data_IF_967784414400
#
_entry.id   IF_967784414400
#
_cell.length_a   1.000
_cell.length_b   1.000
_cell.length_c   1.000
_cell.angle_alpha   90.00
_cell.angle_beta   90.00
_cell.angle_gamma   90.00
#
_symmetry.space_group_name_H-M   'P 1'
#
loop_
_entity.id
_entity.type
_entity.pdbx_description
1 polymer ?
#
# COMPACT_ATOMS: atom_id res chain seq x y z
N UNK A 1 -0.64 11.57 -0.66
CA UNK A 1 -1.49 11.04 -2.15
C UNK A 1 -2.68 11.10 -1.90
N UNK A 2 -3.83 12.05 -2.68
CA UNK A 2 -5.24 12.20 -2.12
C UNK A 2 -5.95 10.53 -2.64
N UNK A 3 -5.05 10.42 -4.02
CA UNK A 3 -5.51 8.82 -5.00
C UNK A 3 -5.50 8.30 -3.64
N UNK A 4 -5.01 7.62 -3.58
CA UNK A 4 -4.89 6.10 -2.69
C UNK A 4 -5.55 5.83 -1.25
N UNK A 5 -5.88 7.74 -1.17
CA UNK A 5 -6.67 7.40 0.46
C UNK A 5 -8.11 7.18 -0.07
N UNK A 6 -8.62 7.74 -1.20
CA UNK A 6 -10.10 7.63 -2.20
C UNK A 6 -10.12 6.54 -2.60
N UNK A 7 -9.12 5.63 -3.30
CA UNK A 7 -9.44 4.25 -3.85
C UNK A 7 -9.34 3.32 -2.52
N UNK A 8 -8.45 3.57 -1.60
CA UNK A 8 -8.74 2.59 -0.28
C UNK A 8 -10.26 2.65 0.50
N UNK A 9 -10.92 3.87 0.59
CA UNK A 9 -12.08 4.19 1.40
C UNK A 9 -13.33 3.81 0.36
N UNK A 10 -13.16 3.63 -0.65
CA UNK A 10 -13.96 2.80 -1.91
C UNK A 10 -14.10 1.36 -1.87
N UNK A 11 -12.98 0.90 -2.03
CA UNK A 11 -12.48 -0.61 -1.52
C UNK A 11 -13.09 -1.20 -0.35
N UNK A 12 -12.74 -0.10 0.51
CA UNK A 12 -13.43 -1.28 1.59
C UNK A 12 -14.73 -0.31 2.32
N UNK A 13 -15.31 0.70 1.93
CA UNK A 13 -16.64 1.17 2.21
C UNK A 13 -17.59 1.27 1.42
N UNK A 14 -17.06 1.08 0.26
CA UNK A 14 -17.96 1.44 -1.04
C UNK A 14 -18.63 2.86 -1.02
N UNK A 15 -20.12 2.66 -1.42
CA UNK A 15 -20.17 3.94 -1.97
C UNK A 15 -20.43 5.19 -0.28
N UNK A 16 -20.71 4.06 0.94
CA UNK A 16 -20.66 4.73 2.06
C UNK A 16 -19.95 5.71 2.90
N UNK A 17 -18.70 5.77 2.22
CA UNK A 17 -17.70 6.59 2.50
C UNK A 17 -17.87 7.62 2.06
N UNK A 18 -18.85 7.94 1.24
CA UNK A 18 -19.04 9.68 0.57
C UNK A 18 -19.41 10.57 2.06
N UNK A 19 -20.45 9.71 3.12
CA UNK A 19 -21.21 10.82 3.77
C UNK A 19 -19.75 10.85 4.77
N UNK A 20 -18.73 10.10 5.45
CA UNK A 20 -18.22 10.03 6.30
C UNK A 20 -16.51 9.89 5.63
N UNK A 21 -16.30 10.83 4.26
CA UNK A 21 -15.17 10.92 3.89
C UNK A 21 -13.98 11.46 4.83
N UNK A 22 -14.77 12.92 5.32
CA UNK A 22 -13.84 14.06 5.76
C UNK A 22 -13.59 13.62 7.37
N UNK A 23 -14.60 13.01 8.45
CA UNK A 23 -14.09 12.80 9.26
C UNK A 23 -13.36 11.47 9.44
N UNK A 24 -13.18 10.40 8.33
CA UNK A 24 -12.31 9.23 8.28
C UNK A 24 -11.09 9.90 8.11
N UNK A 25 -10.66 11.06 7.14
CA UNK A 25 -9.51 10.99 6.84
C UNK A 25 -8.88 12.31 7.67
N UNK A 26 -9.90 13.40 8.51
CA UNK A 26 -9.55 13.99 9.52
C UNK A 26 -8.58 12.79 11.01
N UNK A 27 -9.41 11.55 11.10
CA UNK A 27 -9.27 10.86 11.83
C UNK A 27 -7.77 9.93 11.49
N UNK A 28 -7.57 9.61 10.50
CA UNK A 28 -6.58 9.00 9.76
C UNK A 28 -5.45 9.88 10.09
N UNK A 29 -5.43 10.58 9.77
CA UNK A 29 -3.94 12.18 9.87
C UNK A 29 -4.07 12.22 11.25
N UNK A 30 -4.72 12.23 12.15
CA UNK A 30 -4.53 12.18 13.72
C UNK A 30 -3.64 10.92 13.92
N UNK A 31 -4.35 9.71 13.70
CA UNK A 31 -3.49 8.29 13.85
C UNK A 31 -2.46 7.94 13.48
N UNK A 32 -2.09 8.65 12.11
CA UNK A 32 -1.01 8.38 11.78
C UNK A 32 0.42 9.10 12.27
N UNK A 33 -0.19 10.20 12.59
CA UNK A 33 0.96 11.36 13.26
C UNK A 33 1.10 10.59 14.76
N UNK A 34 -0.19 9.55 15.34
CA UNK A 34 0.76 8.96 16.83
C UNK A 34 1.14 7.75 16.81
N UNK A 35 1.04 7.41 15.35
CA UNK A 35 1.68 5.95 15.06
C UNK A 35 2.88 5.22 15.89
N UNK A 36 3.97 6.46 15.13
CA UNK A 36 5.43 6.29 15.33
C UNK A 36 5.78 7.39 16.75
N UNK A 37 4.65 7.51 17.15
CA UNK A 37 5.24 8.47 18.60
C UNK A 37 5.46 7.73 19.43
N UNK A 38 5.93 8.31 21.00
CA UNK A 38 6.47 7.40 22.27
C UNK A 38 4.97 7.36 22.50
N UNK A 39 4.95 5.58 22.94
CA UNK A 39 3.42 4.85 23.46
C UNK A 39 3.40 5.17 24.64
N UNK A 40 3.26 7.09 25.34
CA UNK A 40 2.53 7.50 26.18
C UNK A 40 1.50 8.24 25.86
N UNK A 41 0.28 7.93 26.66
CA UNK A 41 -0.78 8.15 26.51
C UNK A 41 -1.54 9.12 28.16
N UNK A 42 -0.85 10.39 27.92
CA UNK A 42 -0.91 11.45 28.92
C UNK A 42 -1.47 12.86 27.49
N UNK A 43 -2.53 13.13 28.27
CA UNK A 43 -3.08 14.70 27.29
C UNK A 43 -1.98 15.57 26.88
N UNK A 44 -2.36 16.01 25.77
CA UNK A 44 -1.35 16.65 24.93
C UNK A 44 0.19 16.16 23.90
N UNK A 45 -0.04 14.58 24.13
CA UNK A 45 0.98 13.38 23.29
C UNK A 45 -0.06 12.77 22.25
N UNK A 46 1.31 13.13 20.88
CA UNK A 46 0.45 12.64 19.85
C UNK A 46 -0.09 10.86 20.19
N UNK A 47 0.66 10.18 20.79
CA UNK A 47 -0.20 9.06 20.90
C UNK A 47 -1.75 9.43 22.11
N UNK A 48 -1.93 10.06 22.72
CA UNK A 48 -3.13 9.98 23.39
C UNK A 48 -4.01 10.90 22.30
N UNK A 49 -3.39 11.64 21.34
CA UNK A 49 -4.37 12.04 20.14
C UNK A 49 -5.03 11.24 19.04
N UNK A 50 -3.92 10.28 19.04
CA UNK A 50 -4.01 9.19 18.47
C UNK A 50 -5.01 8.21 18.82
N UNK A 51 -4.95 7.81 20.02
CA UNK A 51 -5.77 6.85 20.76
C UNK A 51 -7.45 7.37 20.63
N UNK A 52 -7.36 8.23 21.15
CA UNK A 52 -8.92 9.50 20.73
C UNK A 52 -9.11 9.49 18.95
N UNK A 53 -8.28 9.21 18.29
CA UNK A 53 -8.98 9.70 16.85
C UNK A 53 -8.93 7.63 16.03
N UNK A 54 -8.61 6.49 16.78
CA UNK A 54 -9.02 5.36 16.91
C UNK A 54 -10.03 4.87 17.56
N UNK A 55 -10.45 5.78 18.46
CA UNK A 55 -11.94 5.60 19.23
C UNK A 55 -12.87 6.40 18.44
N UNK A 56 -12.79 7.55 17.72
CA UNK A 56 -13.53 8.21 16.86
C UNK A 56 -13.84 7.21 15.56
N UNK A 57 -12.73 7.03 14.76
CA UNK A 57 -12.98 5.63 13.30
C UNK A 57 -13.85 4.32 14.05
N UNK A 58 -13.53 3.60 14.92
CA UNK A 58 -14.59 2.52 15.62
C UNK A 58 -15.65 2.97 15.82
N UNK A 59 -16.01 4.07 16.31
CA UNK A 59 -17.30 4.56 16.24
C UNK A 59 -18.26 5.12 14.81
N UNK A 60 -17.48 5.95 14.11
CA UNK A 60 -17.81 5.81 12.65
C UNK A 60 -18.30 4.57 11.94
N UNK A 61 -17.31 3.72 11.80
CA UNK A 61 -17.39 2.58 11.44
C UNK A 61 -18.63 1.46 12.42
N UNK A 62 -18.90 1.49 13.01
CA UNK A 62 -19.89 1.09 14.31
C UNK A 62 -21.37 1.72 13.33
N UNK A 63 -21.29 2.82 13.39
CA UNK A 63 -22.74 3.59 12.84
C UNK A 63 -22.70 3.21 11.23
N UNK A 64 -21.68 2.54 10.47
CA UNK A 64 -21.91 2.59 9.01
C UNK A 64 -22.19 0.97 9.25
N UNK A 65 -21.83 -0.13 9.98
CA UNK A 65 -21.73 -1.21 10.44
C UNK A 65 -23.39 -1.52 10.75
N UNK A 66 -23.77 -0.82 11.52
CA UNK A 66 -25.19 -0.80 12.32
C UNK A 66 -26.49 -0.20 10.67
N UNK A 67 -26.13 0.20 10.03
CA UNK A 67 -26.70 1.05 9.10
C UNK A 67 -26.85 0.28 8.15
N UNK A 68 -25.63 -0.63 7.64
CA UNK A 68 -25.57 -1.97 6.88
C UNK A 68 -26.31 -3.13 6.71
N UNK A 69 -26.08 -3.09 8.46
CA UNK A 69 -27.30 -4.78 8.81
C UNK A 69 -28.43 -4.36 9.12
N UNK A 70 -28.77 -3.09 9.03
CA UNK A 70 -30.61 -2.65 8.91
C UNK A 70 -31.06 -2.80 7.28
N UNK A 71 -30.15 -2.29 6.40
CA UNK A 71 -30.64 -2.13 5.18
C UNK A 71 -30.48 -3.69 4.39
N UNK A 72 -30.00 -4.35 5.00
CA UNK A 72 -30.16 -5.73 4.15
C UNK A 72 -29.26 -5.77 2.96
N UNK A 73 -28.80 -4.69 2.50
CA UNK A 73 -28.23 -4.16 0.83
C UNK A 73 -26.98 -5.35 0.31
N UNK A 74 -27.24 -6.20 -0.48
CA UNK A 74 -25.64 -6.71 -1.20
C UNK A 74 -24.31 -5.55 -0.88
N UNK A 75 -23.23 -5.95 -0.86
CA UNK A 75 -22.26 -4.60 -0.42
C UNK A 75 -20.87 -5.72 -1.48
N UNK A 76 -20.49 -5.42 -2.26
CA UNK A 76 -19.38 -6.41 -2.41
C UNK A 76 -17.62 -5.42 -2.70
N UNK A 77 -17.79 -5.07 -1.86
CA UNK A 77 -16.84 -4.47 -0.99
C UNK A 77 -16.45 -5.33 0.42
N UNK A 78 -15.05 -4.97 0.87
CA UNK A 78 -14.00 -5.04 1.74
C UNK A 78 -14.99 -5.53 3.44
N UNK A 79 -15.59 -4.45 3.38
CA UNK A 79 -16.60 -4.67 4.52
C UNK A 79 -17.72 -5.54 4.97
N UNK A 80 -18.24 -5.41 3.63
CA UNK A 80 -19.33 -6.18 3.11
C UNK A 80 -18.85 -7.68 3.43
N UNK A 81 -17.60 -8.05 2.80
CA UNK A 81 -17.21 -9.52 2.70
C UNK A 81 -16.76 -10.25 4.79
N UNK A 82 -16.44 -8.65 5.35
CA UNK A 82 -16.32 -9.25 6.81
C UNK A 82 -17.87 -9.46 7.61
N UNK A 83 -18.93 -9.08 6.63
CA UNK A 83 -19.97 -8.82 7.63
C UNK A 83 -20.87 -10.09 7.41
N UNK A 84 -20.20 -10.74 6.12
CA UNK A 84 -20.97 -12.46 5.94
C UNK A 84 -20.38 -13.59 6.21
N UNK A 85 -19.09 -13.28 7.38
CA UNK A 85 -18.59 -14.52 7.37
C UNK A 85 -19.30 -15.23 8.37
N UNK A 86 -19.44 -16.64 8.29
CA UNK A 86 -20.63 -17.33 9.00
C UNK A 86 -19.83 -17.69 10.62
N UNK A 87 -18.80 -18.14 10.84
CA UNK A 87 -18.11 -18.13 12.29
C UNK A 87 -18.09 -16.65 12.77
N UNK A 88 -18.52 -15.26 12.53
CA UNK A 88 -18.02 -13.76 12.33
C UNK A 88 -17.60 -13.47 13.65
N UNK A 89 -16.66 -12.66 12.78
CA UNK A 89 -16.26 -11.47 13.72
C UNK A 89 -16.91 -10.41 14.10
N UNK A 90 -16.90 -10.00 15.68
CA UNK A 90 -17.34 -9.12 16.74
C UNK A 90 -17.45 -7.73 15.90
N UNK A 91 -18.11 -6.80 15.53
CA UNK A 91 -18.30 -5.12 15.17
C UNK A 91 -17.36 -4.56 15.71
N UNK A 92 -17.04 -4.79 16.50
CA UNK A 92 -15.28 -4.09 17.49
C UNK A 92 -14.00 -4.76 16.27
N UNK A 93 -14.23 -6.27 16.30
CA UNK A 93 -12.95 -6.91 15.08
C UNK A 93 -13.09 -6.80 14.13
N UNK A 94 -14.26 -6.57 13.43
CA UNK A 94 -14.32 -6.04 12.05
C UNK A 94 -13.88 -4.65 11.79
N UNK A 95 -14.50 -4.01 12.75
CA UNK A 95 -13.86 -2.16 12.94
C UNK A 95 -11.96 -2.31 13.41
N UNK A 96 -11.60 -2.79 14.02
CA UNK A 96 -10.26 -2.92 13.89
C UNK A 96 -9.27 -3.44 12.85
N UNK A 97 -10.14 -4.89 12.44
CA UNK A 97 -9.75 -4.71 10.82
C UNK A 97 -9.60 -3.98 10.02
N UNK A 98 -10.67 -3.18 9.32
CA UNK A 98 -10.82 -2.07 9.01
C UNK A 98 -9.74 -0.75 9.12
N UNK A 99 -9.88 -0.28 10.04
CA UNK A 99 -8.97 0.52 10.60
C UNK A 99 -7.22 -0.20 10.00
N UNK A 100 -6.86 -0.91 10.47
CA UNK A 100 -5.76 -1.47 9.94
C UNK A 100 -5.82 -1.61 8.50
N UNK A 101 -6.74 -2.06 7.77
CA UNK A 101 -6.52 -2.32 5.96
C UNK A 101 -6.37 -0.81 5.20
N UNK A 102 -7.40 0.23 6.24
CA UNK A 102 -7.06 1.85 5.91
C UNK A 102 -5.42 2.30 5.72
N UNK A 103 -5.27 1.61 7.10
CA UNK A 103 -3.66 2.34 7.35
C UNK A 103 -2.74 1.81 6.57
N UNK A 104 -3.18 0.69 6.02
CA UNK A 104 -2.29 -0.32 4.97
C UNK A 104 -2.16 0.12 3.37
N UNK A 105 -3.52 0.27 3.25
CA UNK A 105 -3.43 0.35 1.95
C UNK A 105 -3.09 2.42 1.68
N UNK A 106 -3.18 3.25 2.00
CA UNK A 106 -2.80 4.05 1.63
C UNK A 106 -1.25 4.80 1.91
N UNK A 107 -1.16 4.27 2.78
CA UNK A 107 0.57 4.86 3.01
C UNK A 107 1.68 4.30 2.33
N UNK A 108 1.46 2.91 1.98
CA UNK A 108 2.38 2.29 1.53
C UNK A 108 2.26 2.12 -0.47
N UNK A 109 1.09 2.36 -0.81
CA UNK A 109 0.98 3.06 -1.89
C UNK A 109 1.10 4.27 -2.39
N UNK A 110 0.62 5.11 -1.21
CA UNK A 110 1.17 6.93 -1.69
C UNK A 110 2.30 6.26 -2.08
N UNK A 111 3.59 6.33 -1.19
CA UNK A 111 4.50 5.86 -1.62
C UNK A 111 5.16 5.36 -2.71
N UNK A 112 5.05 4.05 -2.86
CA UNK A 112 5.51 3.71 -3.76
C UNK A 112 4.89 4.63 -5.35
N UNK A 113 3.46 4.75 -5.74
CA UNK A 113 3.10 5.93 -6.66
C UNK A 113 4.24 7.28 -7.04
N UNK A 114 4.33 7.84 -5.72
CA UNK A 114 5.15 8.77 -5.76
C UNK A 114 6.77 8.67 -6.20
N UNK A 115 7.40 7.20 -5.61
CA UNK A 115 8.44 7.18 -6.48
C UNK A 115 8.50 6.74 -7.83
N UNK A 116 7.71 5.99 -8.41
CA UNK A 116 7.17 5.33 -9.81
C UNK A 116 7.48 6.67 -10.60
N UNK A 117 6.38 7.58 -10.19
CA UNK A 117 6.40 9.14 -10.76
C UNK A 117 7.91 9.61 -10.54
N UNK A 118 8.90 9.36 -9.75
CA UNK A 118 10.14 10.18 -10.08
C UNK A 118 10.78 9.56 -11.17
N UNK A 119 10.94 8.24 -10.54
CA UNK A 119 11.81 7.23 -11.60
C UNK A 119 11.65 7.08 -12.86
N UNK A 120 10.90 7.36 -13.42
CA UNK A 120 10.15 7.42 -14.77
C UNK A 120 10.43 9.02 -15.21
N UNK A 121 10.22 9.87 -13.76
CA UNK A 121 10.44 11.28 -14.61
C UNK A 121 12.14 11.82 -14.78
N UNK A 122 12.78 10.91 -13.96
CA UNK A 122 14.41 11.19 -14.19
C UNK A 122 14.83 10.27 -15.39
N UNK A 123 14.24 9.15 -15.81
CA UNK A 123 14.36 8.07 -16.80
C UNK A 123 13.98 8.14 -18.03
N UNK A 124 13.75 8.76 -19.04
CA UNK A 124 12.88 9.07 -20.19
C UNK A 124 12.85 7.76 -21.19
N UNK A 125 13.58 7.35 -21.52
CA UNK A 125 13.98 6.00 -22.47
C UNK A 125 13.33 5.09 -21.85
N UNK A 126 13.11 4.88 -19.98
CA UNK A 126 11.88 3.82 -19.29
C UNK A 126 10.83 4.15 -19.43
N UNK A 127 10.50 5.26 -19.73
CA UNK A 127 8.77 6.37 -19.76
C UNK A 127 8.81 5.91 -21.04
N UNK A 128 9.38 5.80 -21.91
CA UNK A 128 9.01 5.40 -23.13
C UNK A 128 8.52 3.90 -23.39
N UNK A 129 9.33 3.42 -22.94
CA UNK A 129 9.26 1.79 -23.20
C UNK A 129 8.02 1.34 -22.12
N UNK A 130 7.55 2.04 -20.93
CA UNK A 130 6.35 1.89 -20.64
C UNK A 130 4.99 2.66 -20.70
N UNK A 131 5.48 3.71 -21.66
CA UNK A 131 4.44 4.14 -22.54
C UNK A 131 4.42 3.33 -23.92
N UNK A 132 5.15 2.79 -24.20
CA UNK A 132 4.61 2.13 -25.90
C UNK A 132 3.95 0.79 -25.01
N UNK A 133 4.55 -0.14 -24.39
CA UNK A 133 3.59 -1.11 -23.64
C UNK A 133 2.05 -1.15 -23.73
N UNK A 134 2.12 0.19 -22.52
CA UNK A 134 0.68 0.79 -21.95
C UNK A 134 -0.11 0.99 -23.15
N UNK A 135 -0.23 1.75 -23.91
CA UNK A 135 -0.69 1.90 -25.37
C UNK A 135 -0.65 0.92 -26.07
N UNK A 136 0.13 -0.11 -26.32
CA UNK A 136 -0.16 -1.69 -26.97
C UNK A 136 -1.49 -2.81 -25.57
N UNK A 137 -0.98 -2.37 -24.59
CA UNK A 137 -2.02 -2.86 -23.77
C UNK A 137 -3.52 -2.32 -23.73
N UNK A 138 -3.51 -0.92 -24.02
CA UNK A 138 -5.40 -0.23 -24.66
C UNK A 138 -5.68 -0.74 -25.81
N UNK A 139 -4.68 -0.72 -26.92
CA UNK A 139 -5.51 -1.57 -27.86
C UNK A 139 -5.67 -2.81 -27.71
N UNK A 140 -4.88 -3.94 -26.91
CA UNK A 140 -5.57 -4.92 -26.81
C UNK A 140 -6.81 -5.25 -25.95
N UNK A 141 -6.89 -4.82 -24.97
CA UNK A 141 -8.06 -4.77 -24.03
C UNK A 141 -9.41 -4.20 -24.73
N UNK A 142 -9.02 -3.27 -25.72
CA UNK A 142 -10.27 -2.91 -26.74
C UNK A 142 -11.00 -4.07 -27.77
N UNK A 143 -9.79 -5.71 -27.39
CA UNK A 143 -9.90 -6.55 -28.57
C UNK A 143 -10.69 -7.94 -27.52
N UNK A 144 -10.02 -8.12 -26.52
CA UNK A 144 -10.07 -9.12 -25.66
C UNK A 144 -10.53 -9.38 -24.20
N UNK A 145 -11.52 -9.62 -23.88
CA UNK A 145 -12.01 -9.65 -22.03
C UNK A 145 -12.01 -10.67 -21.53
N UNK A 146 -11.25 -10.78 -20.36
CA UNK A 146 -11.04 -12.08 -19.41
C UNK A 146 -9.93 -12.36 -18.99
N UNK A 147 -9.99 -12.94 -17.64
CA UNK A 147 -8.60 -12.80 -16.32
C UNK A 147 -9.01 -14.48 -16.18
N UNK A 148 -7.60 -14.43 -15.30
CA UNK A 148 -7.23 -16.14 -14.86
C UNK A 148 -7.15 -16.19 -12.98
N UNK A 149 -6.84 -17.10 -13.10
CA UNK A 149 -6.63 -17.80 -11.56
C UNK A 149 -5.55 -18.33 -10.47
N UNK A 150 -5.26 -18.17 -9.45
CA UNK A 150 -4.24 -18.71 -8.58
C UNK A 150 -4.86 -19.75 -7.52
N UNK A 151 -3.44 -20.49 -7.17
CA UNK A 151 -3.43 -21.03 -6.09
C UNK A 151 -2.38 -21.33 -4.62
N UNK A 152 -2.37 -22.25 -3.85
CA UNK A 152 -2.64 -21.90 -2.50
C UNK A 152 -1.18 -22.80 -1.78
N UNK A 153 -1.11 -22.92 -0.18
CA UNK A 153 -0.31 -22.37 0.61
C UNK A 153 -0.59 -23.29 2.08
N UNK A 154 0.97 -24.40 2.27
CA UNK A 154 0.84 -25.63 3.31
C UNK A 154 2.44 -25.44 3.46
N UNK A 155 2.74 -25.16 5.14
CA UNK A 155 3.69 -25.33 5.89
C UNK A 155 4.92 -24.67 6.20
N UNK A 156 4.13 -23.95 7.90
CA UNK A 156 5.74 -23.47 8.40
C UNK A 156 5.15 -23.60 9.94
N UNK A 157 6.00 -24.36 10.32
CA UNK A 157 6.64 -24.21 12.34
C UNK A 157 7.35 -24.70 12.64
N UNK A 158 8.47 -24.47 13.24
CA UNK A 158 9.29 -24.77 14.05
C UNK A 158 10.36 -23.87 15.10
N UNK A 159 10.29 -24.45 16.48
CA UNK A 159 11.16 -23.95 17.22
C UNK A 159 12.25 -23.54 17.53
N UNK A 160 13.37 -22.37 18.04
CA UNK A 160 14.04 -22.25 18.02
C UNK A 160 15.25 -22.57 17.41
N UNK A 161 15.62 -21.52 16.07
CA UNK A 161 16.16 -21.77 15.22
C UNK A 161 17.74 -21.73 14.82
N UNK A 162 18.78 -22.04 14.41
CA UNK A 162 20.65 -21.46 14.20
C UNK A 162 19.97 -21.01 12.53
N UNK A 163 20.82 -20.05 12.88
CA UNK A 163 20.87 -19.32 11.28
C UNK A 163 22.50 -19.36 11.02
N UNK A 164 23.23 -19.54 9.93
CA UNK A 164 24.59 -19.07 9.90
C UNK A 164 25.79 -18.99 11.03
N UNK A 165 24.96 -19.92 11.76
CA UNK A 165 26.17 -19.94 13.12
C UNK A 165 26.07 -19.27 14.21
N UNK A 166 24.84 -18.44 13.66
CA UNK A 166 24.41 -17.66 14.93
C UNK A 166 22.93 -18.25 15.72
N UNK A 167 22.68 -18.50 17.13
CA UNK A 167 21.84 -18.81 17.69
C UNK A 167 20.61 -17.82 18.36
N UNK A 168 19.05 -17.45 17.83
CA UNK A 168 18.29 -16.45 18.08
C UNK A 168 17.45 -17.28 19.22
N UNK A 169 17.63 -16.80 20.13
CA UNK A 169 16.76 -17.23 21.87
C UNK A 169 15.75 -16.95 21.48
N UNK A 170 14.72 -18.34 21.88
CA UNK A 170 13.55 -18.01 22.20
C UNK A 170 12.75 -16.77 23.09
N UNK A 171 12.16 -16.31 22.31
CA UNK A 171 11.54 -14.52 22.81
C UNK A 171 12.15 -13.19 22.34
N UNK A 172 13.03 -13.46 21.52
CA UNK A 172 13.93 -12.75 20.51
C UNK A 172 13.15 -12.28 19.43
N UNK A 173 12.68 -10.69 19.15
CA UNK A 173 12.08 -10.37 18.32
C UNK A 173 13.12 -10.43 17.00
N UNK A 174 13.03 -10.91 15.85
CA UNK A 174 13.98 -10.70 14.09
C UNK A 174 13.32 -9.69 13.85
N UNK A 175 13.76 -8.49 13.05
CA UNK A 175 13.39 -7.67 12.62
C UNK A 175 14.25 -7.79 10.87
N UNK A 176 13.68 -8.70 10.11
CA UNK A 176 13.53 -9.09 8.26
C UNK A 176 14.25 -7.47 7.82
N UNK A 177 15.38 -6.59 7.67
CA UNK A 177 16.06 -5.80 6.99
C UNK A 177 15.39 -6.18 5.29
N UNK A 178 14.49 -6.07 4.72
CA UNK A 178 14.60 -6.85 3.27
C UNK A 178 14.89 -5.43 2.57
N UNK A 179 15.01 -4.13 2.72
CA UNK A 179 15.26 -3.03 1.98
C UNK A 179 17.26 -3.30 1.91
N UNK A 180 17.76 -4.04 2.70
CA UNK A 180 19.18 -4.22 2.39
C UNK A 180 19.07 -5.45 1.83
N UNK A 181 18.69 -6.31 1.20
CA UNK A 181 18.32 -7.45 0.63
C UNK A 181 18.68 -7.10 -0.97
N UNK A 182 17.36 -5.85 -0.66
CA UNK A 182 16.91 -5.48 -2.03
C UNK A 182 18.37 -4.50 -2.93
N UNK A 183 18.96 -3.81 -1.90
CA UNK A 183 20.24 -2.73 -1.94
C UNK A 183 21.49 -3.98 -1.99
N UNK A 184 21.45 -4.55 -1.95
CA UNK A 184 22.31 -5.97 -1.88
C UNK A 184 23.09 -6.16 -3.18
N UNK A 185 24.43 -5.45 -3.50
CA UNK A 185 25.53 -5.58 -4.89
C UNK A 185 25.42 -6.84 -5.48
N UNK A 186 25.73 -8.10 -4.17
CA UNK A 186 25.79 -9.64 -4.53
C UNK A 186 24.12 -10.02 -5.92
N UNK A 187 23.09 -9.45 -5.34
CA UNK A 187 21.98 -9.73 -5.69
C UNK A 187 21.18 -8.82 -6.94
N UNK A 188 21.97 -7.90 -6.62
CA UNK A 188 21.56 -6.39 -7.63
C UNK A 188 22.88 -5.49 -8.27
N UNK A 189 23.17 -5.56 -9.11
CA UNK A 189 24.64 -5.32 -9.60
C UNK A 189 23.84 -3.27 -9.66
N UNK A 190 24.72 -2.76 -9.07
CA UNK A 190 24.60 -1.36 -9.31
C UNK A 190 22.74 -0.72 -8.33
N UNK A 191 22.62 -1.37 -7.23
CA UNK A 191 21.70 -1.10 -6.46
C UNK A 191 20.87 0.11 -6.49
N UNK A 192 21.99 1.17 -6.38
CA UNK A 192 21.58 2.59 -6.43
C UNK A 192 20.46 2.76 -7.69
N UNK A 193 21.26 2.23 -8.81
CA UNK A 193 20.56 2.61 -10.21
C UNK A 193 19.04 2.29 -10.71
N UNK A 194 18.34 2.71 -10.80
CA UNK A 194 17.36 2.63 -11.26
C UNK A 194 17.22 2.21 -12.32
N UNK A 195 17.03 1.10 -12.61
CA UNK A 195 17.18 0.20 -13.94
C UNK A 195 15.89 -1.28 -13.88
N UNK A 196 15.04 -0.62 -14.57
CA UNK A 196 14.31 -2.02 -14.95
C UNK A 196 14.47 -3.17 -15.57
N UNK A 197 15.40 -3.32 -16.69
CA UNK A 197 15.92 -4.43 -17.37
C UNK A 197 16.30 -5.45 -16.15
N UNK A 198 16.63 -5.41 -15.25
CA UNK A 198 17.19 -6.57 -14.30
C UNK A 198 15.92 -7.04 -13.98
N UNK A 199 14.87 -7.39 -13.83
CA UNK A 199 13.36 -7.76 -14.16
C UNK A 199 12.92 -8.35 -15.09
N UNK A 200 14.18 -8.21 -16.21
CA UNK A 200 13.35 -8.76 -17.51
C UNK A 200 13.22 -10.33 -17.60
N UNK A 201 14.18 -10.99 -16.43
CA UNK A 201 14.70 -12.40 -15.74
C UNK A 201 14.41 -12.40 -14.41
N UNK A 202 13.47 -12.96 -13.78
CA UNK A 202 13.04 -13.22 -12.96
C UNK A 202 14.14 -13.44 -11.89
N UNK A 203 14.07 -12.50 -10.63
CA UNK A 203 15.12 -12.11 -9.49
C UNK A 203 15.41 -13.74 -8.76
N UNK A 204 16.63 -14.02 -8.16
CA UNK A 204 16.91 -15.03 -7.36
C UNK A 204 15.53 -15.49 -6.29
N UNK A 205 15.37 -16.38 -5.99
CA UNK A 205 14.09 -16.43 -4.64
C UNK A 205 14.69 -16.15 -3.70
N UNK A 206 13.46 -15.68 -2.66
CA UNK A 206 14.37 -14.76 -1.10
C UNK A 206 14.91 -13.56 -1.78
N UNK A 207 15.29 -12.96 -2.63
CA UNK A 207 16.04 -12.05 -2.96
C UNK A 207 15.54 -10.52 -3.20
N UNK A 208 14.23 -10.35 -3.82
CA UNK A 208 12.87 -9.64 -4.09
C UNK A 208 11.80 -9.78 -3.65
N UNK A 209 11.79 -9.38 -2.26
CA UNK A 209 10.49 -9.59 -1.14
C UNK A 209 10.08 -8.02 -1.19
N UNK A 210 9.27 -7.48 -1.94
CA UNK A 210 8.40 -6.01 -1.51
C UNK A 210 7.42 -6.23 -0.80
N UNK A 211 6.52 -7.37 -1.21
CA UNK A 211 5.35 -7.66 0.11
C UNK A 211 5.76 -8.23 0.76
N UNK A 212 6.88 -8.30 1.11
CA UNK A 212 7.20 -9.70 2.08
C UNK A 212 7.09 -11.36 1.73
N UNK A 213 7.09 -12.27 2.51
CA UNK A 213 6.93 -13.34 1.80
C UNK A 213 6.26 -14.35 3.30
N UNK A 214 6.30 -15.45 2.75
CA UNK A 214 5.16 -16.60 3.81
C UNK A 214 4.08 -16.09 4.41
N UNK A 215 3.17 -16.59 5.55
CA UNK A 215 1.95 -16.54 6.24
C UNK A 215 1.65 -14.89 6.58
N UNK A 216 2.76 -14.16 6.77
CA UNK A 216 2.39 -13.01 6.66
C UNK A 216 2.65 -11.99 5.44
N UNK A 217 2.84 -12.78 4.48
CA UNK A 217 2.85 -11.73 2.94
C UNK A 217 1.63 -11.11 2.56
N UNK A 218 1.66 -9.86 2.08
CA UNK A 218 0.89 -8.61 1.84
C UNK A 218 -0.38 -9.23 1.46
N UNK A 219 -1.33 -9.14 2.04
CA UNK A 219 -2.59 -9.25 1.38
C UNK A 219 -3.20 -8.50 -0.08
N UNK A 220 -2.88 -7.32 0.42
CA UNK A 220 -3.38 -6.31 -0.63
C UNK A 220 -2.15 -6.00 -2.07
N UNK A 221 -1.22 -7.09 -2.12
CA UNK A 221 -0.52 -6.99 -3.01
C UNK A 221 -1.11 -6.88 -4.80
N UNK A 222 -2.05 -7.72 -4.77
CA UNK A 222 -2.74 -7.94 -6.06
C UNK A 222 -2.98 -6.13 -5.51
N UNK A 223 -3.92 -5.64 -4.97
CA UNK A 223 -4.82 -4.47 -5.22
C UNK A 223 -3.55 -3.50 -5.11
N UNK A 224 -2.41 -3.13 -5.01
CA UNK A 224 -1.35 -2.62 -4.83
C UNK A 224 -0.71 -2.30 -6.31
N UNK A 225 -0.37 -3.64 -7.09
CA UNK A 225 -0.10 -3.87 -8.20
C UNK A 225 -1.40 -3.08 -9.59
N UNK A 226 -2.23 -3.21 -9.40
CA UNK A 226 -3.58 -2.89 -9.93
C UNK A 226 -3.30 -1.15 -9.83
N UNK A 227 -3.52 -0.86 -8.68
CA UNK A 227 -3.22 0.61 -8.67
C UNK A 227 -2.02 1.15 -8.71
N UNK A 228 -0.98 0.40 -9.15
CA UNK A 228 0.05 1.05 -9.78
C UNK A 228 0.12 1.40 -11.11
N UNK A 229 -0.79 -0.13 -11.62
CA UNK A 229 -0.82 -0.38 -13.21
C UNK A 229 -1.81 1.07 -13.87
N UNK A 230 -3.11 0.73 -13.34
CA UNK A 230 -4.09 1.97 -13.65
C UNK A 230 -3.54 2.96 -13.40
N UNK A 231 -2.53 3.74 -12.11
CA UNK A 231 -2.06 5.07 -12.58
C UNK A 231 -1.03 5.36 -13.77
N UNK A 232 -0.16 4.36 -13.59
CA UNK A 232 0.70 4.39 -14.62
C UNK A 232 0.31 4.37 -16.12
N UNK A 233 -0.96 3.70 -16.69
CA UNK A 233 -1.39 3.50 -18.00
C UNK A 233 -2.34 4.90 -17.78
N UNK A 234 -3.32 5.70 -17.09
CA UNK A 234 -3.46 6.71 -17.32
C UNK A 234 -2.62 7.99 -17.03
N UNK A 235 -1.02 8.19 -16.46
CA UNK A 235 -0.47 9.01 -16.67
C UNK A 235 0.24 9.04 -18.21
N UNK A 236 1.03 7.64 -17.92
CA UNK A 236 1.05 7.09 -19.07
C UNK A 236 0.36 7.86 -20.63
N UNK A 237 -0.48 7.57 -20.86
CA UNK A 237 -1.75 7.75 -22.11
C UNK A 237 -1.94 8.67 -22.45
N UNK A 238 -1.96 9.88 -20.98
CA UNK A 238 -2.70 11.09 -20.75
C UNK A 238 -2.26 12.21 -20.90
N UNK A 239 -0.86 11.82 -19.79
CA UNK A 239 -0.11 13.21 -19.45
C UNK A 239 1.72 13.54 -20.03
N UNK A 240 2.08 14.13 -20.11
CA UNK A 240 2.94 14.57 -20.02
C UNK A 240 3.36 15.06 -18.82
N UNK A 241 4.72 15.14 -17.75
CA UNK A 241 4.93 15.60 -16.49
C UNK A 241 6.27 16.06 -16.24
N UNK A 242 6.96 17.30 -15.67
CA UNK A 242 8.65 17.22 -14.84
C UNK A 242 8.26 17.66 -13.45
N UNK A 243 9.22 17.26 -13.01
CA UNK A 243 9.50 17.53 -11.59
C UNK A 243 9.90 18.75 -11.46
N UNK A 244 9.34 19.70 -10.19
CA UNK A 244 9.75 21.16 -10.52
C UNK A 244 10.98 21.56 -9.87
N UNK A 245 11.14 21.18 -8.62
CA UNK A 245 13.20 21.16 -7.85
C UNK A 245 13.43 20.24 -8.34
N UNK A 246 14.70 20.20 -8.01
CA UNK A 246 15.85 18.96 -7.04
C UNK A 246 15.47 18.72 -6.01
N UNK A 247 15.04 17.24 -6.01
CA UNK A 247 14.92 17.10 -4.38
C UNK A 247 16.05 17.00 -3.44
N UNK A 248 15.76 17.22 -2.10
CA UNK A 248 17.06 17.57 -1.48
C UNK A 248 17.19 16.55 -0.23
N UNK A 249 16.44 15.44 -0.52
CA UNK A 249 16.52 14.19 0.61
C UNK A 249 15.66 13.42 0.31
N UNK A 250 15.69 12.38 1.18
CA UNK A 250 14.34 11.16 1.47
C UNK A 250 13.84 11.59 2.93
N UNK A 251 12.73 11.62 3.20
CA UNK A 251 12.05 11.61 4.29
C UNK A 251 11.75 10.01 5.01
N UNK A 252 12.32 9.62 5.96
CA UNK A 252 11.73 8.41 6.45
C UNK A 252 10.34 8.60 7.60
N UNK A 253 9.62 8.24 7.47
CA UNK A 253 8.97 7.73 8.38
C UNK A 253 7.38 7.59 8.06
N UNK A 254 6.59 6.52 7.98
CA UNK A 254 7.10 4.98 8.09
C UNK A 254 7.47 4.56 7.09
N UNK A 255 6.87 5.58 6.28
CA UNK A 255 7.40 5.01 4.64
C UNK A 255 8.34 6.28 4.15
N UNK A 256 9.73 5.85 3.27
CA UNK A 256 10.29 6.59 2.49
C UNK A 256 9.67 7.51 1.71
N UNK A 257 9.59 9.31 1.46
CA UNK A 257 9.02 9.97 0.52
C UNK A 257 10.04 11.23 -0.08
N UNK A 258 10.00 11.76 -0.70
CA UNK A 258 10.72 12.54 -1.11
C UNK A 258 10.99 13.64 -0.36
N UNK A 259 12.05 14.94 0.60
CA UNK A 259 11.17 15.84 1.51
C UNK A 259 11.01 16.87 0.91
N UNK A 260 9.69 17.32 1.12
CA UNK A 260 9.43 18.20 0.69
C UNK A 260 8.08 17.54 0.19
N UNK A 261 7.68 16.35 -0.35
CA UNK A 261 7.05 15.92 -1.35
C UNK A 261 7.96 15.70 -2.51
N UNK A 262 6.99 15.50 -3.77
CA UNK A 262 7.26 15.70 -5.38
C UNK A 262 6.65 16.62 -5.95
N UNK A 263 6.67 17.98 -6.16
CA UNK A 263 5.81 19.12 -6.84
C UNK A 263 5.99 18.63 -8.59
N UNK A 264 5.07 18.55 -9.23
CA UNK A 264 5.14 18.03 -10.73
C UNK A 264 4.48 18.53 -11.20
N UNK A 265 4.79 19.72 -12.66
CA UNK A 265 3.68 20.13 -13.38
C UNK A 265 3.58 18.99 -14.62
N UNK A 266 2.04 18.95 -14.53
CA UNK A 266 1.16 18.08 -15.93
C UNK A 266 0.80 19.38 -16.63
N UNK A 267 1.32 18.57 -18.17
CA UNK A 267 0.56 18.87 -19.16
C UNK A 267 -0.31 17.37 -19.98
N UNK A 268 -1.38 18.13 -20.65
CA UNK A 268 -2.37 16.57 -21.49
C UNK A 268 -1.43 16.25 -22.66
N UNK A 269 -1.51 15.21 -23.37
CA UNK A 269 -0.85 14.77 -24.21
C UNK A 269 -1.91 14.99 -25.32
N UNK A 270 -1.28 15.67 -26.42
CA UNK A 270 -2.52 15.31 -27.44
C UNK A 270 -2.91 14.33 -28.12
#
# INVERSE_FOLDING_TARGET
MQYAFNVALLSILGKDEVLYREDLKRCYYILEKGYNSMPINLPGTLFHKAMKARKELAQILAKILSLRRQTKQDHNDLLGSFMGDSEGLTDEQIADNIIGVIFAARDTTASVLTWILKYLAENPSVLQAVTEEQEAIKKAKEECGGEEKALNWADTKKDAYYHKGYLIPKGWKVLPLFRNIHHSPDNFPEPEKFDPSRFEVAPKPNTFMPFGNGTHACPGNELAKLEILVLLHHLTTKYRWSVMAPQNGIQYGPFPLPQNGLPIKLSPKK
#
